data_IF_654180776403
#
_entry.id   IF_654180776403
#
_cell.length_a   1.000
_cell.length_b   1.000
_cell.length_c   1.000
_cell.angle_alpha   90.00
_cell.angle_beta   90.00
_cell.angle_gamma   90.00
#
_symmetry.space_group_name_H-M   'P 1'
#
loop_
_entity.id
_entity.type
_entity.pdbx_description
1 polymer ?
#
# COMPACT_ATOMS: atom_id res chain seq x y z
N UNK A 1 53.88 36.72 11.20
CA UNK A 1 52.43 36.42 11.19
C UNK A 1 51.89 36.84 9.47
N UNK A 2 52.15 37.52 8.40
CA UNK A 2 51.49 37.40 7.60
C UNK A 2 51.34 36.19 6.55
N UNK A 3 52.41 35.72 6.71
CA UNK A 3 52.25 34.37 5.77
C UNK A 3 51.68 33.26 6.92
N UNK A 4 51.94 32.94 7.92
CA UNK A 4 50.73 32.00 8.43
C UNK A 4 49.27 32.45 8.25
N UNK A 5 48.55 33.63 8.12
CA UNK A 5 47.25 34.33 7.78
C UNK A 5 46.90 33.73 6.58
N UNK A 6 47.84 33.87 5.47
CA UNK A 6 47.47 33.10 3.79
C UNK A 6 47.38 32.05 3.48
N UNK A 7 47.80 30.75 4.61
CA UNK A 7 47.95 29.59 4.38
C UNK A 7 46.77 29.07 5.21
N UNK A 8 46.27 29.42 6.04
CA UNK A 8 44.97 29.92 6.82
C UNK A 8 43.83 30.05 6.20
N UNK A 9 44.00 31.21 5.37
CA UNK A 9 42.60 31.57 4.52
C UNK A 9 42.58 30.89 3.22
N UNK A 10 43.60 30.35 2.69
CA UNK A 10 43.65 29.32 1.66
C UNK A 10 43.46 27.71 1.81
N UNK A 11 43.57 27.09 2.73
CA UNK A 11 42.94 26.00 3.15
C UNK A 11 41.71 25.93 3.73
N UNK A 12 41.04 27.00 4.42
CA UNK A 12 39.88 27.13 4.52
C UNK A 12 38.71 27.71 3.36
N UNK A 13 39.71 27.96 1.94
CA UNK A 13 38.81 28.78 0.95
C UNK A 13 38.50 27.19 -0.07
N UNK A 14 39.62 26.32 0.56
CA UNK A 14 39.59 24.75 -0.50
C UNK A 14 39.20 24.36 0.40
N UNK A 15 38.64 24.00 1.44
CA UNK A 15 37.89 23.12 2.33
C UNK A 15 36.31 23.24 2.25
N UNK A 16 35.91 24.25 2.05
CA UNK A 16 35.02 25.05 1.55
C UNK A 16 34.70 25.06 0.69
N UNK A 17 35.21 24.90 -1.09
CA UNK A 17 34.91 24.61 -2.30
C UNK A 17 34.92 23.13 -2.20
N UNK A 18 36.09 22.38 -1.75
CA UNK A 18 35.69 20.76 -1.83
C UNK A 18 34.41 20.65 -1.07
N UNK A 19 33.98 21.43 0.24
CA UNK A 19 32.69 20.60 0.60
C UNK A 19 31.05 21.01 -0.65
N UNK A 20 31.01 22.39 -1.35
CA UNK A 20 30.31 22.50 -1.92
C UNK A 20 30.22 21.78 -3.22
N UNK A 21 31.69 21.26 -3.94
CA UNK A 21 31.36 20.24 -5.05
C UNK A 21 30.68 19.04 -4.62
N UNK A 22 31.30 18.51 -3.42
CA UNK A 22 30.65 17.17 -2.63
C UNK A 22 29.33 17.35 -2.76
N UNK A 23 28.75 17.84 -2.23
CA UNK A 23 27.13 18.15 -1.62
C UNK A 23 26.60 18.62 -3.31
N UNK A 24 27.08 19.27 -4.15
CA UNK A 24 26.31 19.24 -5.48
C UNK A 24 26.30 17.96 -6.21
N UNK A 25 27.51 16.95 -6.36
CA UNK A 25 27.51 16.15 -6.56
C UNK A 25 26.92 14.49 -6.02
N UNK A 26 26.37 14.56 -4.58
CA UNK A 26 25.65 13.86 -3.87
C UNK A 26 24.23 14.52 -4.28
N UNK A 27 23.86 15.72 -4.44
CA UNK A 27 22.52 16.04 -4.74
C UNK A 27 22.08 15.30 -5.98
N UNK A 28 23.23 16.02 -7.53
CA UNK A 28 23.01 15.26 -8.28
C UNK A 28 22.82 13.90 -8.88
N UNK A 29 23.74 12.89 -8.07
CA UNK A 29 23.37 11.38 -7.63
C UNK A 29 21.85 10.83 -7.08
N UNK A 30 22.05 11.70 -6.26
CA UNK A 30 20.47 10.93 -5.66
C UNK A 30 18.95 11.10 -6.29
N UNK A 31 19.00 12.51 -7.12
CA UNK A 31 18.11 12.58 -7.81
C UNK A 31 18.25 11.97 -9.18
N UNK A 32 19.21 11.47 -9.68
CA UNK A 32 19.61 10.54 -10.45
C UNK A 32 19.34 8.78 -10.13
N UNK A 33 19.12 8.38 -8.86
CA UNK A 33 18.88 7.61 -8.10
C UNK A 33 16.97 7.48 -7.84
N UNK A 34 16.60 8.87 -7.89
CA UNK A 34 14.86 8.96 -7.70
C UNK A 34 14.39 8.79 -9.23
N UNK A 35 15.10 9.19 -10.14
CA UNK A 35 14.46 8.80 -11.76
C UNK A 35 14.87 7.26 -11.85
N UNK A 36 15.66 7.10 -11.83
CA UNK A 36 15.99 5.78 -12.11
C UNK A 36 14.47 4.60 -11.22
N UNK A 37 14.56 5.45 -10.05
CA UNK A 37 13.28 4.53 -9.23
C UNK A 37 11.92 4.48 -9.91
N UNK A 38 11.91 6.13 -10.58
CA UNK A 38 10.36 6.94 -11.61
C UNK A 38 10.30 5.83 -12.40
N UNK A 39 11.17 5.56 -13.53
CA UNK A 39 11.37 4.84 -14.70
C UNK A 39 11.13 3.14 -14.01
N UNK A 40 11.07 2.85 -12.96
CA UNK A 40 11.53 1.71 -12.47
C UNK A 40 12.63 0.43 -12.65
N UNK A 41 13.68 0.80 -13.48
CA UNK A 41 15.43 0.74 -13.28
C UNK A 41 15.62 0.88 -11.68
N UNK A 42 15.13 -0.32 -10.49
CA UNK A 42 15.10 -0.27 -9.05
C UNK A 42 16.39 -0.93 -8.98
N UNK A 43 17.46 -1.78 -9.86
CA UNK A 43 18.58 -2.17 -9.66
C UNK A 43 19.65 -1.05 -9.98
N UNK A 44 19.28 0.08 -10.94
CA UNK A 44 19.98 1.29 -10.97
C UNK A 44 20.41 1.93 -10.09
N UNK A 45 18.69 2.14 -9.42
CA UNK A 45 18.49 2.98 -8.01
C UNK A 45 19.61 2.82 -7.10
N UNK A 46 19.22 1.60 -6.83
CA UNK A 46 19.75 0.65 -5.87
C UNK A 46 21.48 1.29 -5.65
N UNK A 47 22.04 0.82 -6.98
CA UNK A 47 23.43 0.83 -7.45
C UNK A 47 23.81 2.44 -6.70
N UNK A 48 23.05 3.60 -7.54
CA UNK A 48 23.39 4.99 -7.42
C UNK A 48 23.14 5.18 -6.05
N UNK A 49 22.45 4.47 -5.38
CA UNK A 49 22.19 5.27 -3.79
C UNK A 49 23.24 4.56 -3.24
N UNK A 50 23.65 3.25 -3.38
CA UNK A 50 24.70 3.01 -2.59
C UNK A 50 25.97 3.03 -2.80
N UNK A 51 26.28 4.16 -4.11
CA UNK A 51 27.54 4.63 -3.99
C UNK A 51 27.84 5.99 -3.27
N UNK A 52 26.41 6.30 -3.29
CA UNK A 52 26.31 7.94 -1.70
C UNK A 52 26.44 7.50 -0.40
N UNK A 53 26.12 6.46 -0.18
CA UNK A 53 26.46 5.47 1.39
C UNK A 53 27.70 6.02 1.86
N UNK A 54 28.00 6.78 2.82
CA UNK A 54 28.93 6.97 3.79
C UNK A 54 28.61 6.81 5.08
N UNK A 55 29.33 6.13 5.67
CA UNK A 55 29.80 5.51 7.11
C UNK A 55 29.04 6.71 8.05
N UNK A 56 27.76 7.10 8.59
CA UNK A 56 27.90 7.72 9.89
C UNK A 56 27.16 9.29 9.16
N UNK A 57 27.29 9.02 7.52
CA UNK A 57 26.72 10.96 7.52
C UNK A 57 25.55 10.69 6.34
N UNK A 58 25.09 9.17 5.99
CA UNK A 58 24.48 9.08 5.22
C UNK A 58 22.46 9.26 5.83
N UNK A 59 22.04 10.39 4.88
CA UNK A 59 20.83 10.77 5.17
C UNK A 59 20.12 9.91 5.33
N UNK A 60 18.18 10.06 5.90
CA UNK A 60 17.53 9.24 5.92
C UNK A 60 16.51 8.97 4.56
N UNK A 61 16.78 9.81 3.15
CA UNK A 61 16.13 9.88 2.30
C UNK A 61 16.88 9.05 1.37
N UNK A 62 17.99 8.68 1.60
CA UNK A 62 19.02 7.00 0.83
C UNK A 62 18.35 5.51 1.51
N UNK A 63 18.52 5.76 2.57
CA UNK A 63 17.80 4.70 3.55
C UNK A 63 16.54 4.45 3.27
N UNK A 64 15.87 5.15 2.86
CA UNK A 64 14.12 5.34 2.68
C UNK A 64 14.11 5.25 1.33
N UNK A 65 14.86 5.91 -0.17
CA UNK A 65 14.58 5.40 -1.28
C UNK A 65 15.35 3.61 -1.30
N UNK A 66 16.08 3.56 -1.10
CA UNK A 66 16.80 1.80 -0.99
C UNK A 66 15.76 1.06 -0.57
N UNK A 67 15.05 0.91 0.55
CA UNK A 67 13.72 0.88 1.34
C UNK A 67 13.06 0.43 0.38
N UNK A 68 12.26 1.64 -0.07
CA UNK A 68 11.51 1.38 -1.58
C UNK A 68 11.51 0.86 -2.96
N UNK A 69 12.86 0.74 -3.51
CA UNK A 69 13.63 -0.17 -4.29
C UNK A 69 13.50 -1.29 -4.17
N UNK A 70 13.84 -1.82 -2.83
CA UNK A 70 13.78 -3.48 -2.28
C UNK A 70 12.68 -3.79 -2.48
N UNK A 71 11.45 -2.90 -1.86
CA UNK A 71 10.08 -3.11 -1.91
C UNK A 71 9.71 -3.53 -2.76
N UNK A 72 9.76 -2.65 -4.13
CA UNK A 72 9.47 -3.16 -5.84
C UNK A 72 9.83 -4.04 -6.42
N UNK A 73 11.05 -4.54 -5.77
CA UNK A 73 11.78 -6.11 -6.33
C UNK A 73 11.41 -7.10 -5.26
N UNK A 74 10.44 -7.17 -4.57
CA UNK A 74 9.83 -7.81 -3.42
C UNK A 74 10.76 -8.48 -2.65
N UNK A 75 11.81 -8.06 -2.29
CA UNK A 75 12.83 -8.21 -1.22
C UNK A 75 12.49 -7.54 0.09
N UNK A 76 11.64 -8.52 0.89
CA UNK A 76 10.71 -8.07 2.18
C UNK A 76 12.63 -7.53 3.17
N UNK A 77 13.22 -8.37 3.46
CA UNK A 77 14.77 -8.26 4.35
C UNK A 77 15.22 -7.03 3.99
N UNK A 78 15.65 -7.01 2.52
CA UNK A 78 16.91 -5.52 2.43
C UNK A 78 15.28 -4.30 2.59
N UNK A 79 14.35 -4.17 2.15
CA UNK A 79 13.65 -3.25 2.59
C UNK A 79 13.15 -2.64 3.95
N UNK A 80 12.77 -4.00 4.50
CA UNK A 80 12.55 -4.03 6.29
C UNK A 80 13.82 -3.04 6.87
N UNK A 81 14.75 -3.59 6.69
CA UNK A 81 16.18 -2.84 7.23
C UNK A 81 16.61 -1.51 6.90
N UNK A 82 16.26 -1.34 5.28
CA UNK A 82 16.79 0.25 5.42
C UNK A 82 15.62 1.11 5.94
N UNK A 83 14.08 0.80 6.00
CA UNK A 83 13.69 1.65 6.30
C UNK A 83 13.49 1.73 7.89
N UNK A 84 13.61 0.77 8.27
CA UNK A 84 13.99 0.92 9.98
C UNK A 84 15.13 1.81 10.41
N UNK A 85 16.29 1.70 9.51
CA UNK A 85 17.51 2.87 9.05
C UNK A 85 16.90 4.41 9.14
N UNK A 86 16.52 4.31 7.91
CA UNK A 86 15.51 5.74 7.67
C UNK A 86 15.27 6.23 8.90
N UNK A 87 13.61 5.38 9.56
CA UNK A 87 13.20 5.78 10.77
C UNK A 87 14.24 6.08 11.77
N UNK A 88 15.49 5.26 12.70
CA UNK A 88 16.03 5.77 13.43
C UNK A 88 16.84 7.11 13.33
N UNK A 89 17.14 7.73 12.07
CA UNK A 89 17.70 8.99 11.98
C UNK A 89 16.21 9.99 11.80
N UNK A 90 15.22 9.43 11.56
CA UNK A 90 13.65 10.56 11.91
C UNK A 90 13.11 9.84 12.20
N UNK A 91 12.60 9.27 13.27
CA UNK A 91 12.02 8.70 14.24
C UNK A 91 10.29 9.24 14.38
N UNK A 92 10.08 10.71 14.11
CA UNK A 92 8.54 11.16 14.06
C UNK A 92 8.13 11.72 12.33
N UNK A 93 8.66 10.94 11.61
CA UNK A 93 8.36 10.97 10.41
C UNK A 93 6.87 10.34 10.03
N UNK A 94 6.19 10.97 9.88
CA UNK A 94 4.74 10.09 9.42
C UNK A 94 5.13 9.90 8.04
N UNK A 95 5.58 10.25 7.47
CA UNK A 95 5.61 9.67 5.72
C UNK A 95 6.97 7.68 5.66
N UNK A 96 7.80 7.91 7.11
CA UNK A 96 8.79 6.94 7.01
C UNK A 96 7.85 5.39 7.86
N UNK A 97 6.74 5.98 8.72
CA UNK A 97 5.72 5.32 9.34
C UNK A 97 4.62 4.99 8.45
N UNK A 98 4.25 5.47 7.63
CA UNK A 98 3.51 5.20 6.75
C UNK A 98 4.14 3.99 5.57
N UNK A 99 5.18 4.76 4.79
CA UNK A 99 5.98 3.59 4.33
C UNK A 99 6.38 1.92 4.74
N UNK A 100 6.71 1.91 6.15
CA UNK A 100 6.97 0.89 7.36
C UNK A 100 5.62 0.17 7.33
N UNK A 101 4.74 0.41 7.14
CA UNK A 101 3.25 0.07 7.18
C UNK A 101 2.84 -0.77 6.03
N UNK A 102 2.83 0.14 4.42
CA UNK A 102 2.90 -0.08 3.79
C UNK A 102 4.19 -1.45 2.99
N UNK A 103 4.69 -1.50 3.20
CA UNK A 103 6.08 -3.26 3.31
C UNK A 103 5.54 -3.98 3.97
N UNK A 104 4.97 -3.54 5.51
CA UNK A 104 4.49 -4.51 6.59
C UNK A 104 3.33 -5.21 5.56
N UNK A 105 2.66 -4.43 5.28
CA UNK A 105 1.32 -4.98 5.05
C UNK A 105 1.11 -5.91 3.46
N UNK A 106 1.93 -5.29 2.33
CA UNK A 106 2.65 -5.85 1.30
C UNK A 106 3.23 -7.15 1.00
N UNK A 107 4.22 -7.16 2.03
CA UNK A 107 4.47 -8.68 2.46
C UNK A 107 3.67 -9.59 3.54
N UNK A 108 3.03 -9.01 3.95
CA UNK A 108 1.80 -9.52 4.62
C UNK A 108 2.30 -9.79 6.32
N UNK A 109 3.40 -9.00 6.43
CA UNK A 109 3.57 -9.09 7.89
C UNK A 109 2.93 -8.53 8.54
N UNK A 110 1.64 -9.18 8.75
CA UNK A 110 0.12 -8.65 9.76
C UNK A 110 0.32 -8.06 11.03
N UNK A 111 1.20 -8.99 11.63
CA UNK A 111 1.16 -8.42 13.18
C UNK A 111 2.34 -7.70 13.57
N UNK A 112 3.58 -7.43 12.96
CA UNK A 112 4.13 -6.33 13.12
C UNK A 112 3.82 -5.05 12.32
N UNK A 113 2.86 -5.54 11.75
CA UNK A 113 1.96 -4.05 10.72
C UNK A 113 1.13 -3.50 11.75
N UNK A 114 0.46 -4.18 12.69
CA UNK A 114 -0.50 -4.56 13.61
C UNK A 114 0.24 -3.68 14.83
N UNK A 115 1.23 -4.28 15.44
CA UNK A 115 1.93 -3.28 16.00
C UNK A 115 2.57 -2.09 16.35
N UNK A 116 3.14 -1.95 14.78
CA UNK A 116 3.32 -0.47 14.18
C UNK A 116 2.28 0.45 14.25
N UNK A 117 0.98 0.28 13.71
CA UNK A 117 0.12 0.95 13.51
C UNK A 117 -0.28 1.61 15.09
N UNK A 118 -0.64 0.65 16.00
CA UNK A 118 -1.03 0.94 17.36
C UNK A 118 0.05 1.79 17.95
N UNK A 119 1.01 1.91 17.72
CA UNK A 119 2.22 3.12 18.30
C UNK A 119 1.83 4.59 17.62
N UNK A 120 1.61 4.13 16.09
CA UNK A 120 1.58 5.44 15.09
C UNK A 120 0.38 6.29 15.46
N UNK A 121 -0.72 5.40 15.68
CA UNK A 121 -2.10 6.05 15.68
C UNK A 121 -2.25 7.16 16.52
N UNK A 122 -1.90 6.84 17.76
CA UNK A 122 -1.99 7.86 18.72
C UNK A 122 -0.82 9.56 18.44
N UNK A 123 -0.01 9.26 17.38
CA UNK A 123 0.86 10.14 17.35
C UNK A 123 0.03 10.83 15.92
N UNK A 124 -0.43 10.30 15.14
CA UNK A 124 -0.69 10.86 14.09
C UNK A 124 -2.76 9.95 13.57
N UNK A 125 -3.07 10.43 14.74
CA UNK A 125 -4.76 10.28 15.19
C UNK A 125 -5.67 10.74 13.69
N UNK A 126 -5.53 11.24 12.72
CA UNK A 126 -6.31 11.63 11.79
C UNK A 126 -5.27 11.27 10.34
N UNK A 127 -4.40 10.45 10.50
CA UNK A 127 -3.82 10.00 8.79
C UNK A 127 -4.41 8.79 8.09
N UNK A 128 -5.23 8.94 7.21
CA UNK A 128 -6.25 8.04 6.94
C UNK A 128 -5.36 7.12 6.39
N UNK A 129 -3.92 6.85 5.90
CA UNK A 129 -3.21 5.92 5.56
C UNK A 129 -2.62 5.08 6.24
N UNK A 130 -2.20 5.64 7.56
CA UNK A 130 -1.78 4.67 8.31
C UNK A 130 -3.35 3.58 9.18
N UNK A 131 -4.68 4.51 9.21
CA UNK A 131 -5.82 4.11 9.74
C UNK A 131 -5.94 2.85 8.67
N UNK A 132 -5.67 3.07 7.18
CA UNK A 132 -6.29 2.17 5.88
C UNK A 132 -5.18 0.62 6.32
N UNK A 133 -3.84 0.79 6.71
CA UNK A 133 -2.83 -0.10 7.11
C UNK A 133 -3.43 -1.30 7.81
N UNK A 134 -3.63 -0.25 9.04
CA UNK A 134 -3.90 -1.17 10.11
C UNK A 134 -5.58 -1.63 9.94
N UNK A 135 -6.51 -1.59 9.58
CA UNK A 135 -7.87 -1.87 8.87
C UNK A 135 -7.18 -3.24 7.97
N UNK A 136 -6.64 -3.08 7.00
CA UNK A 136 -6.22 -4.67 6.19
C UNK A 136 -5.67 -5.59 7.16
N UNK A 137 -4.40 -4.74 7.71
CA UNK A 137 -3.54 -6.09 8.49
C UNK A 137 -5.10 -6.72 9.15
N UNK A 138 -5.35 -5.66 10.01
CA UNK A 138 -7.00 -6.02 11.34
C UNK A 138 -7.63 -7.16 10.48
N UNK A 139 -8.07 -6.85 9.17
CA UNK A 139 -9.46 -7.65 7.99
C UNK A 139 -8.41 -8.84 7.98
N UNK A 140 -6.91 -8.96 7.23
CA UNK A 140 -6.47 -9.77 7.34
C UNK A 140 -6.39 -11.15 8.33
N UNK A 141 -6.45 -10.70 9.72
CA UNK A 141 -6.41 -11.31 10.92
C UNK A 141 -7.15 -11.58 11.68
N UNK A 142 -8.39 -11.79 10.86
CA UNK A 142 -9.92 -12.07 11.06
C UNK A 142 -10.29 -10.97 12.07
N UNK A 143 -9.87 -9.89 12.48
CA UNK A 143 -10.37 -8.87 13.21
C UNK A 143 -11.40 -7.78 12.77
N UNK A 144 -12.49 -8.12 11.86
CA UNK A 144 -13.07 -7.62 11.26
C UNK A 144 -14.06 -6.67 11.55
N UNK A 145 -14.61 -6.66 12.96
CA UNK A 145 -15.46 -5.48 13.86
C UNK A 145 -14.23 -4.77 14.04
N UNK A 146 -12.84 -4.93 14.24
CA UNK A 146 -12.33 -3.01 14.92
C UNK A 146 -12.07 -2.87 13.59
N UNK A 147 -11.50 -4.02 12.38
CA UNK A 147 -10.91 -3.54 11.29
C UNK A 147 -11.92 -2.38 10.36
N UNK A 148 -13.61 -2.36 10.91
CA UNK A 148 -14.47 -1.93 10.11
C UNK A 148 -14.88 0.05 11.20
N UNK A 149 -14.08 -0.60 12.10
CA UNK A 149 -13.78 0.98 12.82
C UNK A 149 -12.86 1.76 12.40
N UNK A 150 -11.70 1.21 12.00
CA UNK A 150 -10.42 1.81 11.77
C UNK A 150 -10.67 2.13 10.17
N UNK A 151 -11.16 1.13 9.29
CA UNK A 151 -11.70 1.96 8.15
C UNK A 151 -12.97 3.29 7.95
N UNK A 152 -13.42 3.04 8.69
CA UNK A 152 -14.58 4.11 8.72
C UNK A 152 -13.49 5.52 9.07
N UNK A 153 -13.22 5.59 10.25
CA UNK A 153 -12.18 6.15 10.39
C UNK A 153 -11.29 6.99 8.91
N UNK A 154 -10.71 5.98 8.37
CA UNK A 154 -9.79 6.44 7.63
C UNK A 154 -10.66 7.24 6.21
N UNK A 155 -11.68 6.39 6.06
CA UNK A 155 -12.41 7.34 5.28
C UNK A 155 -13.24 8.47 4.94
N UNK A 156 -13.04 9.16 6.51
CA UNK A 156 -13.64 10.52 7.21
C UNK A 156 -12.89 11.25 6.43
N UNK A 157 -11.45 10.99 6.43
CA UNK A 157 -10.22 11.82 5.47
C UNK A 157 -10.21 11.98 4.50
N UNK A 158 -10.62 10.88 3.39
CA UNK A 158 -10.97 10.18 1.60
C UNK A 158 -11.85 9.72 1.77
N UNK A 159 -12.53 10.23 1.36
CA UNK A 159 -14.29 9.35 1.51
C UNK A 159 -14.27 8.67 -0.25
N UNK A 160 -13.42 9.35 -1.29
CA UNK A 160 -13.53 9.29 -2.65
C UNK A 160 -11.89 7.86 -3.13
N UNK A 161 -11.53 7.62 -1.92
CA UNK A 161 -10.38 6.47 -2.05
C UNK A 161 -10.95 4.85 -2.38
N UNK A 162 -10.89 4.50 -3.57
CA UNK A 162 -11.25 3.50 -4.64
C UNK A 162 -10.68 2.05 -2.85
N UNK A 163 -9.21 2.34 -3.11
CA UNK A 163 -8.85 1.21 -1.93
C UNK A 163 -9.50 1.04 -0.29
N UNK A 164 -10.29 2.37 0.04
CA UNK A 164 -11.18 2.42 1.44
C UNK A 164 -12.21 1.88 0.91
N UNK A 165 -13.02 1.97 0.17
CA UNK A 165 -14.10 1.46 -0.07
C UNK A 165 -14.34 -0.38 -0.61
N UNK A 166 -12.86 -0.53 -1.53
CA UNK A 166 -12.68 -2.05 -1.19
C UNK A 166 -12.53 -2.46 -0.30
N UNK A 167 -11.64 -1.75 0.65
CA UNK A 167 -11.17 -2.69 1.68
C UNK A 167 -12.65 -2.78 2.75
N UNK A 168 -13.26 -1.74 2.83
CA UNK A 168 -14.49 -1.63 3.72
C UNK A 168 -15.26 -2.79 2.99
N UNK A 169 -15.68 -2.93 2.19
CA UNK A 169 -16.37 -4.03 1.24
C UNK A 169 -16.29 -5.42 1.68
N UNK A 170 -14.66 -5.90 1.71
CA UNK A 170 -14.08 -7.44 1.87
C UNK A 170 -14.74 -6.84 3.53
N UNK A 171 -14.11 -5.60 4.22
CA UNK A 171 -14.87 -6.20 6.10
C UNK A 171 -16.21 -6.71 6.34
N UNK A 172 -17.09 -5.73 5.43
CA UNK A 172 -18.72 -5.92 5.56
C UNK A 172 -18.94 -7.65 4.73
N UNK A 173 -17.97 -8.00 4.13
CA UNK A 173 -18.12 -9.13 3.30
C UNK A 173 -18.08 -10.21 4.71
N UNK A 174 -17.08 -9.77 4.86
CA UNK A 174 -16.74 -11.08 6.13
C UNK A 174 -16.99 -10.83 7.68
N UNK A 175 -17.77 -9.63 7.73
CA UNK A 175 -18.68 -9.84 8.78
C UNK A 175 -20.61 -10.05 8.11
N UNK A 176 -20.43 -10.71 7.74
CA UNK A 176 -21.93 -11.11 6.85
C UNK A 176 -22.99 -10.24 6.14
N UNK A 177 -22.51 -9.10 6.14
CA UNK A 177 -23.13 -7.71 5.65
C UNK A 177 -23.57 -7.65 4.61
N UNK A 178 -23.83 -8.49 3.55
CA UNK A 178 -23.58 -8.43 2.16
C UNK A 178 -23.83 -7.28 1.28
N UNK A 179 -25.37 -6.49 2.22
CA UNK A 179 -26.10 -5.19 1.76
C UNK A 179 -24.86 -4.00 1.40
N UNK A 180 -24.23 -4.03 2.88
CA UNK A 180 -23.09 -2.77 3.19
C UNK A 180 -22.18 -3.05 2.02
N UNK A 181 -21.84 -4.54 2.31
CA UNK A 181 -20.49 -5.13 0.92
C UNK A 181 -20.75 -4.53 -0.53
N UNK A 182 -22.34 -4.77 -0.71
CA UNK A 182 -22.45 -4.30 -2.33
C UNK A 182 -22.24 -3.20 -2.58
N UNK A 183 -22.73 -2.12 -1.68
CA UNK A 183 -22.63 -0.81 -1.85
C UNK A 183 -21.82 -0.01 -1.60
N UNK A 184 -20.49 -0.81 -0.67
CA UNK A 184 -19.39 -0.16 -1.05
C UNK A 184 -18.56 -0.76 -2.18
N UNK A 185 -18.52 -1.74 -2.94
CA UNK A 185 -17.51 -2.44 -3.63
C UNK A 185 -18.15 -1.66 -5.02
N UNK A 186 -19.60 -1.40 -5.27
CA UNK A 186 -20.11 -0.72 -6.05
C UNK A 186 -19.44 0.86 -6.75
N UNK A 187 -19.46 1.61 -5.07
CA UNK A 187 -19.11 2.50 -4.74
C UNK A 187 -17.33 2.27 -6.13
N UNK A 188 -16.81 1.78 -4.90
CA UNK A 188 -15.13 1.37 -5.18
C UNK A 188 -15.10 1.34 -6.98
N UNK A 189 -16.10 0.05 -7.74
CA UNK A 189 -16.11 -0.03 -8.79
C UNK A 189 -16.35 1.21 -9.86
N UNK A 190 -17.18 2.03 -9.85
CA UNK A 190 -17.38 3.11 -10.02
C UNK A 190 -16.41 4.14 -10.03
N UNK A 191 -15.52 4.22 -9.30
CA UNK A 191 -14.37 5.04 -8.96
C UNK A 191 -13.01 4.46 -9.60
N UNK A 192 -12.61 3.15 -9.80
CA UNK A 192 -12.00 2.45 -10.52
C UNK A 192 -12.45 0.95 -11.30
N UNK A 193 -12.89 0.88 -12.46
CA UNK A 193 -13.08 0.18 -13.50
C UNK A 193 -12.40 -0.84 -14.00
N UNK A 194 -10.70 -0.62 -13.47
CA UNK A 194 -9.84 -1.25 -14.12
C UNK A 194 -9.06 -2.41 -12.98
N UNK A 195 -9.85 -2.23 -12.08
CA UNK A 195 -9.51 -3.72 -10.95
C UNK A 195 -10.36 -4.74 -10.86
N UNK A 196 -9.92 -5.84 -10.93
CA UNK A 196 -9.81 -6.86 -11.33
C UNK A 196 -10.15 -7.58 -9.54
N UNK A 197 -9.51 -7.12 -8.42
CA UNK A 197 -10.30 -7.40 -7.50
C UNK A 197 -11.16 -6.63 -6.57
N UNK A 198 -11.67 -5.48 -7.20
CA UNK A 198 -12.99 -5.20 -6.86
C UNK A 198 -14.61 -5.99 -7.46
N UNK A 199 -13.63 -6.08 -8.87
CA UNK A 199 -14.99 -7.10 -9.43
C UNK A 199 -15.08 -8.68 -8.97
N UNK A 200 -14.12 -9.07 -8.89
CA UNK A 200 -13.76 -10.04 -7.79
C UNK A 200 -14.66 -10.01 -6.78
N UNK A 201 -14.25 -9.40 -5.71
CA UNK A 201 -15.05 -9.40 -4.61
C UNK A 201 -16.86 -8.86 -4.69
N UNK A 202 -17.20 -8.09 -5.36
CA UNK A 202 -18.53 -7.66 -5.56
C UNK A 202 -19.01 -9.00 -6.21
N UNK A 203 -17.93 -9.58 -7.00
CA UNK A 203 -18.95 -10.93 -7.48
C UNK A 203 -19.18 -12.14 -6.44
N UNK A 204 -18.67 -11.90 -5.24
CA UNK A 204 -18.62 -12.75 -4.53
C UNK A 204 -19.74 -12.67 -3.28
N UNK A 205 -19.99 -11.13 -3.31
CA UNK A 205 -21.00 -10.58 -2.62
C UNK A 205 -22.40 -10.50 -3.24
N UNK A 206 -22.46 -10.81 -4.16
CA UNK A 206 -23.20 -10.98 -5.55
C UNK A 206 -23.77 -12.54 -5.55
N UNK A 207 -22.92 -13.71 -5.33
CA UNK A 207 -22.92 -14.63 -5.14
C UNK A 207 -23.48 -15.25 -3.76
N UNK A 208 -23.18 -14.03 -3.25
CA UNK A 208 -24.02 -14.53 -1.53
C UNK A 208 -25.11 -14.16 -1.10
N UNK A 209 -25.68 -12.97 -1.82
CA UNK A 209 -27.10 -12.40 -1.95
C UNK A 209 -28.04 -13.42 -2.76
N UNK A 210 -27.31 -13.62 -3.70
CA UNK A 210 -27.97 -15.10 -4.22
C UNK A 210 -28.22 -16.03 -3.51
N UNK A 211 -27.43 -16.44 -2.80
CA UNK A 211 -27.97 -17.40 -1.58
C UNK A 211 -28.86 -17.36 -0.68
N UNK A 212 -28.62 -16.38 -0.33
CA UNK A 212 -29.64 -15.84 0.51
C UNK A 212 -30.79 -15.32 0.19
N UNK A 213 -31.25 -14.91 -1.01
CA UNK A 213 -32.33 -14.61 -1.34
C UNK A 213 -32.73 -16.30 -1.94
N UNK A 214 -32.26 -16.96 -2.65
CA UNK A 214 -32.68 -18.54 -2.85
C UNK A 214 -33.14 -19.10 -1.43
N UNK A 215 -32.38 -18.84 -0.47
CA UNK A 215 -32.82 -19.69 1.08
C UNK A 215 -34.11 -19.07 1.28
N UNK A 216 -34.38 -17.76 1.13
CA UNK A 216 -35.87 -16.87 1.12
C UNK A 216 -37.00 -17.28 0.94
N UNK A 217 -36.52 -17.91 -0.27
CA UNK A 217 -37.82 -18.09 -1.54
C UNK A 217 -37.82 -17.14 -2.46
N UNK A 218 -37.21 -16.04 -2.17
CA UNK A 218 -36.99 -14.75 -3.10
C UNK A 218 -36.32 -14.75 -4.55
N UNK A 219 -37.22 -15.84 -5.50
CA UNK A 219 -36.87 -16.23 -6.92
C UNK A 219 -36.24 -15.22 -7.68
N UNK A 220 -36.82 -13.96 -8.07
CA UNK A 220 -36.84 -12.85 -8.75
C UNK A 220 -35.39 -12.33 -8.26
N UNK A 221 -35.04 -12.14 -6.98
CA UNK A 221 -33.86 -11.64 -6.91
C UNK A 221 -32.63 -12.35 -6.75
N UNK A 222 -32.94 -13.45 -6.25
CA UNK A 222 -31.98 -14.32 -6.11
C UNK A 222 -31.45 -14.58 -8.01
N UNK A 223 -32.32 -14.91 -8.87
CA UNK A 223 -32.29 -14.61 -10.26
C UNK A 223 -31.26 -13.61 -10.50
N UNK A 224 -31.97 -12.45 -10.19
CA UNK A 224 -30.77 -11.06 -10.35
C UNK A 224 -29.44 -10.93 -9.87
N UNK A 225 -29.39 -11.40 -8.41
CA UNK A 225 -27.67 -11.60 -8.17
C UNK A 225 -26.86 -12.22 -8.88
N UNK A 226 -27.82 -13.97 -8.87
CA UNK A 226 -27.25 -14.46 -9.73
C UNK A 226 -26.71 -14.14 -11.18
N UNK A 227 -27.27 -13.07 -12.04
CA UNK A 227 -26.97 -12.64 -13.20
C UNK A 227 -25.62 -11.52 -12.71
N UNK A 228 -25.76 -10.68 -12.16
CA UNK A 228 -24.80 -9.76 -11.51
C UNK A 228 -23.58 -10.50 -11.14
N UNK A 229 -23.67 -11.24 -10.39
CA UNK A 229 -22.61 -11.94 -10.04
C UNK A 229 -21.55 -12.82 -11.04
N UNK A 230 -22.33 -13.33 -12.34
CA UNK A 230 -21.63 -13.99 -13.68
C UNK A 230 -21.27 -12.52 -13.86
N UNK A 231 -22.06 -11.60 -14.22
CA UNK A 231 -21.49 -10.49 -14.99
C UNK A 231 -20.05 -9.79 -15.05
N UNK A 232 -20.03 -9.75 -12.96
CA UNK A 232 -18.23 -9.00 -12.32
C UNK A 232 -17.92 -9.94 -12.29
N UNK A 233 -17.58 -11.41 -12.14
CA UNK A 233 -16.63 -12.43 -12.62
C UNK A 233 -16.05 -12.62 -14.17
N UNK A 234 -16.88 -12.20 -15.11
CA UNK A 234 -16.63 -12.21 -16.09
C UNK A 234 -15.49 -10.92 -15.98
N UNK A 235 -15.83 -9.67 -15.43
CA UNK A 235 -14.94 -8.40 -15.81
C UNK A 235 -14.43 -8.62 -15.18
N UNK A 236 -13.84 -9.21 -14.15
CA UNK A 236 -12.44 -9.27 -13.36
C UNK A 236 -11.85 -10.42 -13.83
N UNK A 237 -12.16 -11.40 -14.63
CA UNK A 237 -11.29 -12.58 -15.66
C UNK A 237 -10.92 -11.74 -17.12
N UNK A 238 -11.89 -10.64 -17.31
CA UNK A 238 -11.07 -9.87 -19.01
C UNK A 238 -9.94 -9.40 -18.12
N UNK A 239 -9.57 -8.74 -16.80
CA UNK A 239 -8.85 -7.63 -16.49
C UNK A 239 -7.47 -8.70 -15.79
N UNK A 240 -7.95 -9.73 -15.42
CA UNK A 240 -6.78 -10.61 -14.72
C UNK A 240 -7.24 -12.17 -14.82
N UNK A 241 -7.37 -12.50 -16.02
CA UNK A 241 -7.65 -14.02 -16.24
C UNK A 241 -6.61 -14.90 -15.95
N UNK A 242 -5.23 -14.55 -15.33
CA UNK A 242 -4.90 -15.36 -14.81
C UNK A 242 -4.65 -15.54 -13.58
N UNK A 243 -5.44 -15.28 -12.68
CA UNK A 243 -5.28 -15.19 -11.26
C UNK A 243 -6.36 -16.41 -10.97
N UNK A 244 -5.58 -17.38 -10.35
CA UNK A 244 -5.83 -18.78 -9.69
C UNK A 244 -7.27 -18.48 -8.55
N UNK A 245 -7.03 -17.24 -8.40
CA UNK A 245 -8.51 -17.38 -7.19
C UNK A 245 -9.84 -16.78 -8.50
N UNK A 246 -9.73 -15.89 -9.36
CA UNK A 246 -10.48 -15.28 -10.24
C UNK A 246 -10.68 -16.54 -11.12
N UNK A 247 -10.17 -17.58 -11.74
CA UNK A 247 -10.38 -18.55 -12.47
C UNK A 247 -11.31 -19.46 -11.53
N UNK A 248 -10.90 -20.06 -10.20
CA UNK A 248 -11.47 -20.66 -9.40
C UNK A 248 -13.16 -20.04 -8.72
N UNK A 249 -13.51 -18.80 -8.51
CA UNK A 249 -14.57 -18.15 -8.50
C UNK A 249 -15.23 -18.39 -10.33
N UNK A 250 -14.56 -17.86 -10.90
CA UNK A 250 -15.33 -18.06 -12.10
C UNK A 250 -16.51 -19.26 -12.54
N UNK A 251 -15.58 -20.39 -12.14
CA UNK A 251 -16.21 -21.46 -12.40
C UNK A 251 -16.98 -21.67 -11.72
N UNK A 252 -17.02 -21.40 -10.02
CA UNK A 252 -17.72 -21.74 -9.10
C UNK A 252 -19.19 -21.24 -9.35
N UNK A 253 -19.28 -19.70 -10.22
CA UNK A 253 -20.31 -19.19 -10.17
C UNK A 253 -21.06 -19.68 -11.34
N UNK A 254 -20.21 -19.93 -12.46
CA UNK A 254 -20.79 -20.37 -13.81
C UNK A 254 -21.60 -21.38 -13.65
N UNK A 255 -21.24 -22.42 -12.42
CA UNK A 255 -22.21 -23.71 -12.08
C UNK A 255 -23.33 -23.53 -10.99
N UNK A 256 -24.13 -22.33 -11.31
CA UNK A 256 -25.17 -22.08 -10.73
C UNK A 256 -26.05 -21.93 -11.56
N UNK A 257 -27.22 -22.59 -11.12
CA UNK A 257 -28.43 -22.27 -12.10
C UNK A 257 -29.23 -21.38 -11.97
N UNK A 258 -30.26 -20.87 -12.73
CA UNK A 258 -31.16 -20.01 -12.37
C UNK A 258 -32.33 -21.02 -11.64
N UNK A 259 -33.30 -20.36 -10.87
CA UNK A 259 -34.28 -20.72 -10.09
C UNK A 259 -35.73 -20.76 -10.76
#
# INVERSE_FOLDING_TARGET
MKHFIQIAAVTCLLVTSLYSQEKEQVGSAYFQAVDEYKVKNYNKSIELVKSLLTDGKSSYEFYALLAYNYDKLNDFENSYKNILEARKRKPDDEDLLQGSLAILTRHKKWKPAIELAEKTIPLYPQNPEVRYFYALALSEKGASKTALSQIEKAKAGSPSDFRMLELEGKIYYNLKNYDKADVSLRWASSLNQNSAEIWNNLALVQESLYKSNKKLGKKNQANTYLTEAKECIQKASDLNGESITIKENSKRIAAFTSL
#
